data_IF_594831946446
#
_entry.id   IF_594831946446
#
_cell.length_a   1.000
_cell.length_b   1.000
_cell.length_c   1.000
_cell.angle_alpha   90.00
_cell.angle_beta   90.00
_cell.angle_gamma   90.00
#
_symmetry.space_group_name_H-M   'P 1'
#
loop_
_entity.id
_entity.type
_entity.pdbx_description
1 polymer ?
#
# COMPACT_ATOMS: atom_id res chain seq x y z
N UNK A 1 -31.43 -43.28 -1.72
CA UNK A 1 -30.19 -43.29 -1.76
C UNK A 1 -29.66 -41.89 -1.78
N UNK A 2 -29.20 -41.45 -0.61
CA UNK A 2 -28.97 -39.92 -0.46
C UNK A 2 -27.58 -39.66 -0.51
N UNK A 3 -27.12 -38.75 -1.78
CA UNK A 3 -25.77 -38.42 -2.31
C UNK A 3 -25.19 -37.17 -1.63
N UNK A 4 -24.44 -37.62 -0.17
CA UNK A 4 -23.93 -36.44 0.23
C UNK A 4 -22.93 -35.57 -0.23
N UNK A 5 -23.83 -34.48 -0.38
CA UNK A 5 -23.18 -33.05 -0.52
C UNK A 5 -21.31 -33.05 1.06
N UNK A 6 -20.80 -33.29 -0.16
CA UNK A 6 -19.19 -32.81 0.75
C UNK A 6 -19.45 -31.38 1.35
N UNK A 7 -19.00 -31.21 2.86
CA UNK A 7 -19.45 -29.61 2.76
C UNK A 7 -17.69 -29.14 2.19
N UNK A 8 -17.68 -27.82 1.77
CA UNK A 8 -16.75 -27.54 0.96
C UNK A 8 -15.28 -27.38 2.20
N UNK A 9 -14.41 -27.79 1.78
CA UNK A 9 -13.08 -27.47 2.64
C UNK A 9 -13.34 -26.11 3.01
N UNK A 10 -13.91 -25.45 4.16
CA UNK A 10 -12.99 -24.29 4.72
C UNK A 10 -11.65 -24.18 4.07
N UNK A 11 -10.94 -23.56 3.34
CA UNK A 11 -9.70 -22.78 3.49
C UNK A 11 -9.42 -22.44 4.62
N UNK A 12 -8.54 -23.08 4.94
CA UNK A 12 -7.92 -22.35 6.63
C UNK A 12 -7.22 -21.04 5.97
N UNK A 13 -7.28 -19.62 6.91
CA UNK A 13 -7.06 -18.41 6.59
C UNK A 13 -5.65 -19.06 6.45
N UNK A 14 -5.18 -17.99 5.27
CA UNK A 14 -3.42 -18.47 5.24
C UNK A 14 -2.70 -17.72 6.46
N UNK A 15 -1.76 -18.69 7.40
CA UNK A 15 -1.27 -18.09 8.24
C UNK A 15 -0.56 -17.42 7.79
N UNK A 16 -0.41 -15.62 8.31
CA UNK A 16 0.54 -14.71 8.10
C UNK A 16 1.91 -14.95 8.61
N UNK A 17 2.36 -14.49 7.73
CA UNK A 17 3.84 -15.50 7.69
C UNK A 17 4.59 -14.75 6.45
N UNK A 18 6.35 -14.93 6.20
CA UNK A 18 7.35 -13.95 5.25
C UNK A 18 6.96 -14.86 3.80
N UNK A 19 6.23 -15.77 3.80
CA UNK A 19 6.24 -16.41 3.02
C UNK A 19 4.89 -16.50 2.02
N UNK A 20 4.02 -16.03 2.64
CA UNK A 20 2.30 -15.85 2.58
C UNK A 20 2.37 -14.36 1.77
N UNK A 21 3.59 -13.29 3.27
CA UNK A 21 3.78 -11.78 2.86
C UNK A 21 4.39 -11.90 1.64
N UNK A 22 5.48 -12.55 1.26
CA UNK A 22 6.40 -12.04 0.12
C UNK A 22 5.23 -12.60 -1.34
N UNK A 23 4.50 -13.80 -1.38
CA UNK A 23 3.83 -14.17 -2.57
C UNK A 23 2.62 -12.73 -2.13
N UNK A 24 2.13 -12.48 -1.10
CA UNK A 24 1.10 -11.42 -1.74
C UNK A 24 1.33 -10.03 -2.28
N UNK A 25 2.93 -9.57 -1.60
CA UNK A 25 3.65 -8.54 -2.87
C UNK A 25 4.01 -8.44 -3.71
N UNK A 26 4.11 -9.93 -4.38
CA UNK A 26 4.50 -10.38 -5.91
C UNK A 26 3.36 -10.09 -6.77
N UNK A 27 1.91 -9.55 -6.41
CA UNK A 27 1.37 -9.18 -6.61
C UNK A 27 1.50 -7.69 -7.82
N UNK A 28 2.45 -6.83 -7.09
CA UNK A 28 3.32 -5.38 -7.54
C UNK A 28 4.20 -5.96 -8.26
N UNK A 29 5.02 -7.07 -8.55
CA UNK A 29 5.92 -7.13 -9.80
C UNK A 29 6.19 -6.07 -11.31
N UNK A 30 4.76 -6.35 -11.60
CA UNK A 30 4.48 -5.92 -12.85
C UNK A 30 4.64 -4.20 -12.67
N UNK A 31 4.49 -3.65 -11.42
CA UNK A 31 4.43 -2.02 -11.34
C UNK A 31 5.40 -1.39 -10.82
N UNK A 32 5.98 -0.31 -11.21
CA UNK A 32 6.42 0.44 -10.60
C UNK A 32 5.90 0.63 -8.84
N UNK A 33 6.05 -0.05 -8.33
CA UNK A 33 5.55 -0.16 -7.23
C UNK A 33 6.88 -0.32 -5.71
N UNK A 34 6.81 0.90 -4.86
CA UNK A 34 7.50 0.67 -3.52
C UNK A 34 6.52 0.04 -2.12
N UNK A 35 6.78 -0.59 -1.71
CA UNK A 35 6.73 -2.00 -0.88
C UNK A 35 7.84 -1.59 0.68
N UNK A 36 7.44 -0.87 1.84
CA UNK A 36 8.26 -0.65 3.23
C UNK A 36 7.25 -0.82 4.17
N UNK A 37 8.43 -1.51 5.29
CA UNK A 37 7.48 -1.11 6.75
C UNK A 37 8.79 -1.50 7.56
N UNK A 38 8.14 -0.32 8.63
CA UNK A 38 9.21 0.27 10.08
C UNK A 38 8.78 0.10 11.28
N UNK A 39 9.44 -0.10 11.98
CA UNK A 39 8.85 0.00 13.60
C UNK A 39 8.45 1.14 13.55
N UNK A 40 7.16 1.49 14.42
CA UNK A 40 6.65 2.54 15.27
C UNK A 40 7.89 3.27 16.24
N UNK A 41 8.90 4.11 15.98
CA UNK A 41 9.55 4.70 16.84
C UNK A 41 9.44 5.94 17.44
N UNK A 42 8.44 6.98 16.91
CA UNK A 42 8.45 8.28 17.20
C UNK A 42 6.87 8.87 18.06
N UNK A 43 6.17 9.89 18.42
CA UNK A 43 4.75 9.29 18.65
C UNK A 43 4.39 10.24 17.38
N UNK A 44 4.95 11.23 16.34
CA UNK A 44 4.56 11.68 15.44
C UNK A 44 4.79 10.75 14.46
N UNK A 45 3.64 10.12 13.41
CA UNK A 45 4.27 9.03 12.68
C UNK A 45 4.66 9.80 10.83
N UNK A 46 4.96 11.00 10.83
CA UNK A 46 5.73 11.79 9.82
C UNK A 46 7.11 11.45 9.70
N UNK A 47 7.47 11.35 11.10
CA UNK A 47 8.86 10.96 11.40
C UNK A 47 9.36 9.41 10.47
N UNK A 48 8.74 8.52 10.91
CA UNK A 48 8.83 7.14 10.65
C UNK A 48 8.71 6.61 8.99
N UNK A 49 7.30 7.50 8.59
CA UNK A 49 7.14 7.82 7.41
C UNK A 49 8.44 8.41 6.37
N UNK A 50 8.99 9.58 7.02
CA UNK A 50 10.07 10.09 6.24
C UNK A 50 11.79 8.99 6.38
N UNK A 51 11.16 8.53 7.31
CA UNK A 51 12.60 7.76 7.06
C UNK A 51 12.40 6.19 6.40
N UNK A 52 11.27 5.98 6.65
CA UNK A 52 10.85 4.93 5.29
C UNK A 52 11.17 5.34 4.37
N UNK A 53 10.54 6.78 3.21
CA UNK A 53 11.13 6.95 2.19
C UNK A 53 12.78 6.92 1.96
N UNK A 54 13.33 7.73 3.01
CA UNK A 54 14.65 7.85 2.82
C UNK A 54 15.58 6.28 2.89
N UNK A 55 14.99 5.48 3.26
CA UNK A 55 15.04 4.15 3.07
C UNK A 55 16.36 3.80 4.69
N UNK A 56 15.95 4.41 5.36
CA UNK A 56 16.65 4.44 6.89
C UNK A 56 16.49 3.45 7.89
N UNK A 57 15.46 2.27 7.66
CA UNK A 57 14.50 1.65 7.92
C UNK A 57 14.58 0.08 7.59
N UNK A 58 14.20 -0.47 8.27
CA UNK A 58 14.32 -2.21 8.07
C UNK A 58 13.05 -2.55 8.42
N UNK A 59 12.51 -3.69 8.07
CA UNK A 59 11.01 -4.45 8.43
C UNK A 59 11.84 -4.97 9.60
N UNK A 60 10.66 -4.92 10.67
CA UNK A 60 11.02 -5.77 12.32
C UNK A 60 10.92 -6.83 12.01
N UNK A 61 9.63 -7.29 11.01
CA UNK A 61 10.16 -9.02 10.91
C UNK A 61 11.13 -9.22 10.14
N UNK A 62 11.65 -8.83 9.09
CA UNK A 62 12.48 -8.94 8.09
C UNK A 62 11.76 -9.60 7.01
N UNK A 63 10.82 -9.10 6.88
CA UNK A 63 9.55 -10.02 5.69
C UNK A 63 10.43 -8.89 4.30
N UNK A 64 9.74 -9.30 3.09
CA UNK A 64 10.17 -9.04 1.99
C UNK A 64 9.49 -7.36 1.67
N UNK A 65 10.64 -6.92 1.34
CA UNK A 65 10.43 -5.29 0.85
C UNK A 65 10.26 -4.70 -0.91
N UNK A 66 9.61 -4.09 -1.13
CA UNK A 66 9.64 -3.61 -2.83
C UNK A 66 10.59 -2.36 -2.88
N UNK A 67 11.60 -2.58 -3.31
CA UNK A 67 11.98 -0.40 -3.73
C UNK A 67 12.86 -0.58 -5.21
N UNK A 68 11.71 -0.31 -6.29
CA UNK A 68 12.09 -0.20 -7.37
C UNK A 68 13.51 0.83 -7.86
N UNK A 69 13.37 1.56 -6.98
CA UNK A 69 14.91 3.02 -6.95
C UNK A 69 15.93 2.64 -6.01
N UNK A 70 16.04 1.10 -5.52
CA UNK A 70 17.30 1.26 -4.29
C UNK A 70 18.72 1.51 -5.05
N UNK A 71 19.05 1.04 -6.58
CA UNK A 71 19.71 1.33 -6.80
C UNK A 71 20.32 2.36 -7.96
N UNK A 72 19.34 2.98 -8.04
CA UNK A 72 19.29 4.07 -8.69
C UNK A 72 20.15 5.88 -8.07
N UNK A 73 20.69 6.12 -9.47
CA UNK A 73 21.91 7.03 -9.18
C UNK A 73 21.44 8.07 -7.89
N UNK A 74 20.57 8.55 -8.45
CA UNK A 74 19.44 9.93 -7.81
C UNK A 74 19.70 9.96 -6.10
N UNK A 75 19.72 8.31 -5.76
CA UNK A 75 19.24 8.17 -4.57
C UNK A 75 20.73 8.58 -3.85
N UNK A 76 21.40 9.09 -4.77
CA UNK A 76 22.86 8.99 -3.87
C UNK A 76 23.15 10.70 -3.51
N UNK A 77 21.89 11.19 -4.10
CA UNK A 77 21.82 13.27 -3.86
C UNK A 77 20.85 13.33 -3.06
N UNK A 78 19.67 12.18 -3.52
CA UNK A 78 18.49 12.78 -2.92
C UNK A 78 17.98 10.84 -2.18
N UNK A 79 18.13 10.76 -0.70
CA UNK A 79 18.03 9.27 -0.11
C UNK A 79 16.59 9.21 -0.87
N UNK A 80 16.22 10.22 -0.81
CA UNK A 80 14.16 9.87 -0.41
C UNK A 80 13.56 9.96 -2.16
N UNK A 81 14.82 9.70 -2.78
CA UNK A 81 13.65 9.55 -4.09
C UNK A 81 12.95 8.39 -4.69
N UNK A 82 11.65 8.42 -5.50
CA UNK A 82 11.15 9.19 -5.79
C UNK A 82 9.97 10.44 -5.19
N UNK A 83 10.47 10.16 -3.84
CA UNK A 83 9.42 11.14 -2.83
C UNK A 83 9.63 11.94 -2.36
N UNK A 84 8.77 12.77 -2.20
CA UNK A 84 8.59 14.79 -1.46
C UNK A 84 8.19 14.15 0.09
N UNK A 85 9.84 14.03 0.74
CA UNK A 85 9.68 13.69 2.26
C UNK A 85 9.33 14.76 2.90
N UNK A 86 8.28 14.54 3.55
CA UNK A 86 7.31 15.62 4.91
C UNK A 86 8.35 15.99 5.35
N UNK A 87 8.20 17.35 5.56
CA UNK A 87 8.79 18.43 6.62
C UNK A 87 8.51 17.85 8.06
N UNK A 88 9.80 18.45 9.17
CA UNK A 88 10.14 17.77 10.61
C UNK A 88 9.20 18.12 11.41
N UNK A 89 8.27 19.58 10.99
CA UNK A 89 6.86 19.51 11.67
C UNK A 89 6.34 21.13 11.58
N UNK A 90 5.40 22.00 12.01
CA UNK A 90 5.33 22.94 12.07
C UNK A 90 4.08 23.06 10.51
N UNK A 91 3.71 24.48 9.63
CA UNK A 91 2.85 24.70 8.56
C UNK A 91 2.86 23.34 7.73
N UNK A 92 4.33 23.09 7.24
CA UNK A 92 4.85 22.23 6.04
C UNK A 92 3.98 20.55 6.65
N UNK A 93 4.28 20.22 7.61
CA UNK A 93 3.78 18.88 8.24
C UNK A 93 2.45 18.85 8.33
N UNK A 94 1.58 19.68 8.19
CA UNK A 94 0.11 20.31 8.24
C UNK A 94 -0.11 19.71 6.76
N UNK A 95 0.59 20.36 6.31
CA UNK A 95 0.25 20.63 4.03
C UNK A 95 0.52 19.09 3.96
N UNK A 96 1.27 18.46 4.47
CA UNK A 96 1.64 17.21 3.41
C UNK A 96 1.01 16.47 4.43
N UNK A 97 0.24 16.60 5.21
CA UNK A 97 -0.70 15.88 5.86
C UNK A 97 -2.29 15.70 5.06
N UNK A 98 -2.30 16.91 4.53
CA UNK A 98 -3.35 17.54 4.31
C UNK A 98 -3.64 17.05 2.36
N UNK A 99 -2.87 16.50 1.88
CA UNK A 99 -2.77 15.70 0.73
C UNK A 99 -3.32 14.41 0.98
N UNK A 100 -3.31 13.38 2.09
CA UNK A 100 -3.38 12.17 2.55
C UNK A 100 -5.17 12.23 3.30
N UNK A 101 -5.89 11.19 3.54
CA UNK A 101 -6.89 11.25 3.60
C UNK A 101 -7.19 9.93 4.33
N UNK A 102 -7.75 9.77 5.25
CA UNK A 102 -8.24 8.28 6.23
C UNK A 102 -9.25 7.69 5.29
N UNK A 103 -9.16 6.29 5.22
CA UNK A 103 -9.74 5.48 4.69
C UNK A 103 -10.28 4.38 6.04
N UNK A 104 -11.75 4.07 5.54
CA UNK A 104 -12.03 2.63 6.57
C UNK A 104 -11.26 1.61 5.78
N UNK A 105 -10.98 0.31 7.28
CA UNK A 105 -10.30 -0.76 6.97
C UNK A 105 -11.02 -1.36 5.59
N UNK A 106 -12.45 -1.72 5.43
CA UNK A 106 -13.06 -2.17 4.79
C UNK A 106 -13.01 -1.83 3.11
N UNK A 107 -12.08 -0.20 2.86
CA UNK A 107 -12.04 -0.13 1.69
C UNK A 107 -10.31 -0.11 0.96
N UNK A 108 -9.86 -0.83 2.13
CA UNK A 108 -7.85 -0.85 2.00
C UNK A 108 -7.82 -2.19 0.52
N UNK A 109 -8.72 -3.38 1.57
CA UNK A 109 -8.54 -4.13 0.23
C UNK A 109 -8.76 -4.38 -1.45
N UNK A 110 -9.43 -3.33 -1.50
CA UNK A 110 -10.11 -2.96 -2.80
C UNK A 110 -8.24 -1.64 -3.20
N UNK A 111 -8.56 -0.77 -2.71
CA UNK A 111 -7.55 -0.09 -3.01
C UNK A 111 -6.10 -0.55 -3.08
N UNK A 112 -5.19 -1.51 -2.16
CA UNK A 112 -4.61 -2.74 -2.01
C UNK A 112 -4.27 -3.00 -3.96
N UNK A 113 -5.60 -3.71 -3.54
CA UNK A 113 -5.56 -4.40 -5.62
C UNK A 113 -5.86 -2.81 -7.07
N UNK A 114 -6.22 -1.77 -6.23
CA UNK A 114 -6.08 -0.68 -7.68
C UNK A 114 -4.25 -0.59 -7.77
N UNK A 115 -3.88 -0.40 -6.70
CA UNK A 115 -2.47 -0.36 -6.71
C UNK A 115 -1.57 -0.99 -7.83
N UNK A 116 -2.10 -2.43 -7.95
CA UNK A 116 -1.70 -3.50 -8.47
C UNK A 116 -1.92 -3.14 -10.13
N UNK A 117 -2.80 -2.88 -10.20
CA UNK A 117 -3.48 -2.57 -11.82
C UNK A 117 -2.82 -1.44 -12.55
N UNK A 118 -3.00 -2.16 -14.01
CA UNK A 118 -2.60 -0.93 -15.16
C UNK A 118 -3.22 0.34 -15.23
N UNK A 119 -2.12 1.46 -15.07
CA UNK A 119 -2.83 2.85 -15.35
C UNK A 119 -3.35 3.37 -13.84
N UNK A 120 -3.57 2.34 -13.20
CA UNK A 120 -4.12 2.93 -11.24
C UNK A 120 -5.62 3.08 -11.44
N UNK A 121 -6.11 2.58 -12.51
CA UNK A 121 -7.54 2.06 -12.95
C UNK A 121 -7.79 0.88 -13.48
N UNK A 122 -8.83 0.43 -12.30
CA UNK A 122 -9.62 -1.32 -12.62
C UNK A 122 -10.21 -1.84 -13.72
N UNK A 123 -11.17 -0.43 -14.06
CA UNK A 123 -11.70 -0.69 -15.61
C UNK A 123 -11.12 -0.60 -16.72
N UNK A 124 -9.35 -0.21 -16.50
CA UNK A 124 -8.97 -0.17 -17.93
C UNK A 124 -7.82 -1.34 -18.23
N UNK A 125 -7.81 -2.24 -16.93
CA UNK A 125 -6.99 -3.23 -16.87
C UNK A 125 -7.89 -4.57 -17.32
N UNK A 126 -7.42 -4.82 -18.74
CA UNK A 126 -8.37 -6.38 -19.24
C UNK A 126 -8.04 -7.34 -18.75
N UNK A 127 -7.18 -7.46 -17.59
CA UNK A 127 -6.87 -8.91 -16.71
C UNK A 127 -7.20 -9.22 -15.73
N UNK A 128 -8.03 -8.00 -15.29
CA UNK A 128 -8.23 -7.51 -13.54
C UNK A 128 -9.83 -8.66 -13.94
N UNK A 129 -10.31 -8.87 -14.61
CA UNK A 129 -11.73 -10.05 -14.37
C UNK A 129 -11.22 -11.39 -14.12
N UNK A 130 -10.31 -11.96 -14.80
CA UNK A 130 -9.23 -13.07 -14.60
C UNK A 130 -8.81 -13.01 -13.36
N UNK A 131 -7.60 -12.19 -12.87
CA UNK A 131 -6.88 -11.96 -11.93
C UNK A 131 -7.23 -11.57 -10.59
N UNK A 132 -8.53 -11.29 -10.12
CA UNK A 132 -10.01 -10.86 -9.29
C UNK A 132 -9.32 -11.21 -8.26
N UNK A 133 -9.87 -12.55 -7.94
CA UNK A 133 -10.03 -13.26 -6.72
C UNK A 133 -8.27 -13.57 -6.00
N UNK A 134 -7.66 -13.52 -7.05
CA UNK A 134 -5.95 -13.78 -6.78
C UNK A 134 -5.47 -12.35 -6.07
N UNK A 135 -5.80 -11.42 -6.71
CA UNK A 135 -5.11 -10.29 -6.35
C UNK A 135 -5.92 -9.22 -4.75
N UNK A 136 -7.05 -10.13 -4.87
CA UNK A 136 -8.28 -9.71 -3.36
C UNK A 136 -7.95 -10.55 -2.08
N UNK A 137 -7.10 -11.94 -2.72
CA UNK A 137 -6.40 -12.98 -1.36
C UNK A 137 -5.14 -12.25 -0.95
N UNK A 138 -4.61 -12.44 -1.99
CA UNK A 138 -2.93 -11.16 -1.72
C UNK A 138 -3.56 -9.97 -0.72
N UNK A 139 -4.14 -9.34 -1.07
CA UNK A 139 -5.04 -7.80 -0.79
C UNK A 139 -4.89 -8.24 0.90
N UNK A 140 -6.31 -9.32 0.82
CA UNK A 140 -6.56 -9.98 2.25
C UNK A 140 -4.73 -10.04 3.42
N UNK A 141 -3.91 -11.07 3.06
CA UNK A 141 -2.60 -11.26 3.57
C UNK A 141 -1.86 -10.31 3.96
N UNK A 142 -1.64 -8.98 2.98
CA UNK A 142 -1.51 -7.51 3.29
C UNK A 142 -2.06 -6.98 4.17
N UNK A 143 -3.36 -6.96 4.26
CA UNK A 143 -4.29 -6.44 5.45
C UNK A 143 -4.12 -7.23 6.22
N UNK A 144 -4.00 -8.33 6.36
CA UNK A 144 -3.81 -9.29 8.00
C UNK A 144 -2.84 -8.88 8.84
N UNK A 145 -1.57 -7.86 8.39
CA UNK A 145 0.05 -7.60 9.23
C UNK A 145 -0.71 -6.53 9.49
N UNK A 146 -1.62 -5.81 9.22
CA UNK A 146 -2.27 -4.58 9.88
C UNK A 146 -2.83 -5.11 10.95
N UNK A 147 -2.67 -4.46 12.59
CA UNK A 147 -3.78 -4.87 14.02
C UNK A 147 -5.08 -3.77 13.37
N UNK A 148 -5.72 -4.43 14.20
CA UNK A 148 -7.16 -3.85 14.15
C UNK A 148 -7.45 -2.53 13.96
N UNK A 149 -6.95 -1.69 15.05
CA UNK A 149 -6.60 -0.68 15.60
C UNK A 149 -6.28 0.22 14.46
N UNK A 150 -5.31 -0.43 13.38
CA UNK A 150 -4.31 0.53 12.41
C UNK A 150 -5.53 1.52 11.87
N UNK A 151 -4.67 2.99 11.30
CA UNK A 151 -5.03 3.82 10.44
C UNK A 151 -4.42 3.96 9.42
N UNK A 152 -5.62 3.94 8.35
CA UNK A 152 -5.17 3.89 6.92
C UNK A 152 -5.22 5.30 6.11
N UNK A 153 -4.30 5.68 5.29
CA UNK A 153 -4.41 6.49 4.49
C UNK A 153 -4.00 6.38 3.09
N UNK A 154 -4.45 7.26 2.17
CA UNK A 154 -4.15 7.44 1.06
C UNK A 154 -4.32 8.94 0.69
N UNK A 155 -3.18 9.52 -0.68
CA UNK A 155 -3.28 10.16 -1.50
C UNK A 155 -4.70 10.37 -2.70
N UNK A 156 -5.54 9.86 -2.48
CA UNK A 156 -6.76 9.78 -3.39
C UNK A 156 -8.12 9.91 -2.83
N UNK A 157 -8.73 10.55 -3.69
CA UNK A 157 -10.54 10.43 -3.76
C UNK A 157 -11.33 9.87 -4.60
N UNK A 158 -12.56 9.46 -4.49
CA UNK A 158 -13.39 8.88 -5.65
C UNK A 158 -14.20 7.44 -5.15
N UNK A 159 -14.94 6.95 -6.28
CA UNK A 159 -15.89 6.05 -5.43
C UNK A 159 -16.51 5.83 -4.38
N UNK A 160 -17.18 7.07 -3.39
CA UNK A 160 -17.92 7.06 -3.19
C UNK A 160 -18.25 7.08 -1.44
N UNK A 161 -18.77 6.63 -0.55
CA UNK A 161 -18.76 7.12 0.53
C UNK A 161 -19.31 5.65 1.17
N UNK A 162 -18.51 4.51 2.04
CA UNK A 162 -16.95 4.45 1.75
C UNK A 162 -16.44 4.28 0.57
N UNK A 163 -15.39 4.73 0.05
CA UNK A 163 -14.38 4.88 -1.19
C UNK A 163 -14.32 3.12 -1.38
N UNK A 164 -14.77 3.36 -2.99
CA UNK A 164 -14.84 2.02 -3.73
C UNK A 164 -13.98 2.00 -4.54
N UNK A 165 -12.65 1.73 -4.43
CA UNK A 165 -11.60 1.66 -5.11
C UNK A 165 -11.60 1.17 -6.64
N UNK A 166 -12.74 0.18 -6.92
CA UNK A 166 -12.98 -0.35 -8.45
C UNK A 166 -13.73 0.68 -9.37
N UNK A 167 -14.43 1.18 -8.47
CA UNK A 167 -14.69 2.92 -9.37
C UNK A 167 -13.99 3.75 -9.33
N UNK A 168 -13.82 4.57 -10.45
CA UNK A 168 -13.15 5.68 -10.69
C UNK A 168 -13.04 6.63 -9.61
N UNK A 169 -11.56 6.95 -9.44
CA UNK A 169 -10.94 7.69 -9.02
C UNK A 169 -10.86 9.57 -9.38
N UNK A 170 -11.40 10.43 -8.49
CA UNK A 170 -11.71 11.77 -9.03
C UNK A 170 -10.60 12.51 -9.27
N UNK A 171 -9.64 12.48 -8.05
CA UNK A 171 -8.37 12.82 -8.19
C UNK A 171 -7.43 12.14 -7.19
N UNK A 172 -5.99 12.85 -7.05
CA UNK A 172 -5.18 12.01 -6.36
C UNK A 172 -4.28 13.59 -5.96
N UNK A 173 -3.95 13.54 -4.65
CA UNK A 173 -2.52 14.54 -4.42
C UNK A 173 -1.05 13.46 -4.40
N UNK A 174 0.19 13.90 -5.54
CA UNK A 174 0.82 13.53 -5.40
C UNK A 174 1.71 13.48 -4.86
N UNK A 175 2.74 12.63 -3.93
CA UNK A 175 3.63 12.38 -3.11
C UNK A 175 4.94 12.55 -3.35
N UNK A 176 5.48 11.92 -4.44
CA UNK A 176 6.24 12.18 -5.32
C UNK A 176 6.69 12.99 -6.19
N UNK A 177 7.43 12.98 -6.99
CA UNK A 177 8.28 13.58 -8.05
C UNK A 177 7.41 13.58 -9.43
N UNK A 178 6.75 12.40 -9.46
CA UNK A 178 5.53 12.00 -10.53
C UNK A 178 4.33 12.86 -10.81
N UNK A 179 3.97 13.12 -11.65
CA UNK A 179 2.48 13.70 -12.21
C UNK A 179 1.64 12.84 -11.40
N UNK A 180 1.95 11.62 -11.17
CA UNK A 180 1.08 10.41 -10.99
C UNK A 180 1.16 9.62 -10.18
N UNK A 181 1.06 9.75 -8.53
CA UNK A 181 1.21 8.52 -8.04
C UNK A 181 0.37 8.53 -7.13
N UNK A 182 -0.50 6.87 -6.15
CA UNK A 182 -1.38 6.47 -5.53
C UNK A 182 -0.59 5.23 -5.11
N UNK A 183 -1.19 5.46 -3.27
CA UNK A 183 -0.40 4.30 -2.55
C UNK A 183 -1.37 4.50 -0.87
N UNK A 184 -1.10 3.67 -0.42
CA UNK A 184 -1.84 3.43 1.11
C UNK A 184 -0.40 3.72 2.09
N UNK A 185 -0.41 4.60 3.42
CA UNK A 185 0.22 4.36 4.27
C UNK A 185 -0.75 3.69 5.39
N UNK A 186 -0.16 3.07 5.79
CA UNK A 186 -0.76 2.50 7.32
C UNK A 186 -0.12 2.55 8.78
N UNK A 187 -0.59 3.20 9.64
CA UNK A 187 0.40 3.61 10.63
C UNK A 187 -0.92 2.62 12.07
N UNK A 188 0.46 2.02 13.06
CA UNK A 188 -0.46 1.50 14.23
C UNK A 188 0.77 1.97 15.63
N UNK A 189 0.47 1.37 16.32
CA UNK A 189 1.53 1.42 17.38
C UNK A 189 3.02 0.78 17.46
N UNK A 190 2.43 -0.25 16.85
CA UNK A 190 3.90 -0.92 16.48
C UNK A 190 4.51 -0.54 15.29
N UNK A 191 4.24 -0.32 14.05
CA UNK A 191 4.27 -0.83 12.98
C UNK A 191 3.84 0.66 12.05
N UNK A 192 4.35 1.14 11.11
CA UNK A 192 4.15 2.18 9.95
C UNK A 192 4.93 1.52 8.87
N UNK A 193 3.69 1.46 7.69
CA UNK A 193 4.36 1.01 6.60
C UNK A 193 3.64 1.54 4.83
N UNK A 194 4.23 1.74 4.08
CA UNK A 194 4.08 2.36 2.92
C UNK A 194 3.70 1.23 1.69
N UNK A 195 2.90 1.44 0.65
CA UNK A 195 2.58 0.56 -0.31
C UNK A 195 2.25 1.76 -1.35
N UNK A 196 3.24 1.98 -2.39
CA UNK A 196 2.91 3.25 -3.17
C UNK A 196 3.44 2.68 -4.87
N UNK A 197 2.63 2.72 -5.70
CA UNK A 197 2.33 2.86 -6.86
C UNK A 197 2.41 4.00 -7.64
N UNK A 198 3.77 4.06 -8.63
CA UNK A 198 3.98 5.35 -9.34
C UNK A 198 3.62 4.83 -10.85
N UNK A 199 3.31 6.15 -11.60
CA UNK A 199 3.20 6.49 -12.99
C UNK A 199 4.31 7.29 -13.63
N UNK A 200 5.47 6.71 -14.18
CA UNK A 200 6.51 7.29 -14.30
C UNK A 200 6.32 7.66 -16.02
N UNK A 201 5.53 7.71 -16.83
CA UNK A 201 5.12 8.24 -17.75
C UNK A 201 4.59 9.56 -18.16
#
# INVERSE_FOLDING_TARGET
>A
MDCGTMPDREKLPTPLDADSWAAAVEMYERRYTFVAVAPRAHDDWLHDVASIMRGETADPRSWRTIDPDRAEEEREDDPAYPFITPPEGGAGAEEWRSWLREVPRSSVGRLLVLLATLALDVSRDSRFPERRVEMEESARVILARCPDEARFFTNTSGGGVPPDFYQRISSCSPISQYAWDLGLLWVSDEEVGLIWSFDPR
#
